data_IF_867320949362
#
_entry.id   IF_867320949362
#
_cell.length_a   1.000
_cell.length_b   1.000
_cell.length_c   1.000
_cell.angle_alpha   90.00
_cell.angle_beta   90.00
_cell.angle_gamma   90.00
#
_symmetry.space_group_name_H-M   'P 1'
#
loop_
_entity.id
_entity.type
_entity.pdbx_description
1 polymer ?
#
# COMPACT_ATOMS: atom_id res chain seq x y z
N UNK A 1 56.50 -43.17 -39.38
CA UNK A 1 56.03 -41.72 -39.83
C UNK A 1 54.88 -41.13 -38.87
N UNK A 2 55.11 -39.23 -38.81
CA UNK A 2 54.95 -38.57 -38.04
C UNK A 2 52.93 -38.46 -38.17
N UNK A 3 52.74 -38.20 -36.90
CA UNK A 3 51.83 -36.95 -36.57
C UNK A 3 51.23 -37.54 -35.23
N UNK A 4 51.43 -36.69 -34.11
CA UNK A 4 50.49 -36.29 -33.17
C UNK A 4 50.79 -34.85 -33.19
N UNK A 5 49.48 -33.94 -33.37
CA UNK A 5 49.60 -32.93 -32.88
C UNK A 5 49.53 -32.29 -32.06
N UNK A 6 50.52 -31.08 -31.19
CA UNK A 6 50.50 -30.30 -30.47
C UNK A 6 49.10 -29.32 -30.03
N UNK A 7 47.82 -29.82 -29.90
CA UNK A 7 46.99 -28.67 -29.14
C UNK A 7 47.46 -27.65 -28.60
N UNK A 8 47.71 -26.34 -28.97
CA UNK A 8 48.36 -24.89 -28.06
C UNK A 8 46.80 -24.82 -27.54
N UNK A 9 47.02 -25.05 -26.23
CA UNK A 9 45.73 -24.60 -25.13
C UNK A 9 46.47 -22.96 -24.71
N UNK A 10 45.58 -21.88 -25.13
CA UNK A 10 45.79 -20.20 -24.84
C UNK A 10 44.91 -20.67 -23.69
N UNK A 11 45.13 -20.77 -22.55
CA UNK A 11 44.96 -20.08 -21.32
C UNK A 11 45.15 -18.90 -21.10
N UNK A 12 43.82 -17.93 -21.05
CA UNK A 12 43.23 -16.50 -20.70
C UNK A 12 43.55 -16.40 -19.50
N UNK A 13 44.46 -16.41 -18.73
CA UNK A 13 44.51 -15.99 -17.49
C UNK A 13 44.15 -14.24 -17.48
N UNK A 14 43.11 -14.29 -17.33
CA UNK A 14 42.77 -12.77 -17.41
C UNK A 14 43.10 -12.08 -15.68
N UNK A 15 44.44 -12.15 -15.71
CA UNK A 15 45.28 -11.06 -14.46
C UNK A 15 44.75 -10.09 -14.73
N UNK A 16 42.74 -9.66 -14.22
CA UNK A 16 42.53 -8.02 -14.28
C UNK A 16 42.83 -7.80 -12.31
N UNK A 17 43.74 -7.32 -11.94
CA UNK A 17 43.98 -6.76 -10.73
C UNK A 17 43.10 -7.09 -9.89
N UNK A 18 43.45 -7.83 -8.37
CA UNK A 18 42.59 -7.58 -7.46
C UNK A 18 42.32 -6.09 -6.41
N UNK A 19 41.50 -5.59 -7.64
CA UNK A 19 41.08 -4.02 -6.97
C UNK A 19 40.01 -4.59 -5.99
N UNK A 20 40.48 -4.57 -4.93
CA UNK A 20 39.49 -4.18 -3.56
C UNK A 20 38.76 -3.63 -3.93
N UNK A 21 37.22 -3.84 -4.45
CA UNK A 21 36.47 -2.52 -4.82
C UNK A 21 35.47 -2.62 -3.43
N UNK A 22 35.94 -1.47 -2.57
CA UNK A 22 35.02 -1.29 -1.02
C UNK A 22 33.37 -1.96 -1.71
N UNK A 23 32.89 -2.53 -1.37
CA UNK A 23 31.62 -3.04 -0.64
C UNK A 23 31.25 -1.43 -0.38
N UNK A 24 30.23 -1.40 -1.09
CA UNK A 24 29.03 -0.11 -0.43
C UNK A 24 28.98 -0.01 0.91
N UNK A 25 28.87 0.65 1.63
CA UNK A 25 28.67 -0.02 3.18
C UNK A 25 27.01 0.24 2.82
N UNK A 26 26.24 -0.74 3.04
CA UNK A 26 24.63 -1.31 3.22
C UNK A 26 24.28 0.11 4.77
N UNK A 27 23.45 0.56 4.29
CA UNK A 27 22.64 1.72 5.34
C UNK A 27 22.21 0.71 5.57
N UNK A 28 21.53 0.73 7.06
CA UNK A 28 20.55 0.28 7.67
C UNK A 28 19.34 0.37 7.05
N UNK A 29 18.22 -0.67 6.68
CA UNK A 29 16.93 -0.18 5.74
C UNK A 29 16.34 0.77 6.78
N UNK A 30 15.68 1.79 5.72
CA UNK A 30 14.52 2.78 7.01
C UNK A 30 13.62 1.90 6.68
N UNK A 31 12.59 2.16 7.45
CA UNK A 31 11.66 2.00 8.12
C UNK A 31 10.09 2.86 7.74
N UNK A 32 9.41 2.56 6.80
CA UNK A 32 7.86 3.61 6.84
C UNK A 32 6.81 3.12 7.94
N UNK A 33 6.54 3.57 8.60
CA UNK A 33 5.14 3.36 9.06
C UNK A 33 4.05 3.54 8.95
N UNK A 34 3.05 2.97 8.34
CA UNK A 34 1.85 3.25 7.82
C UNK A 34 0.49 2.58 9.12
N UNK A 35 -0.34 3.93 9.20
CA UNK A 35 -1.71 4.22 9.70
C UNK A 35 -2.46 4.27 9.08
N UNK A 36 -3.06 2.98 8.24
CA UNK A 36 -4.29 3.07 8.07
C UNK A 36 -5.71 2.93 8.24
N UNK A 37 -6.67 4.02 8.37
CA UNK A 37 -7.59 4.44 8.42
C UNK A 37 -8.79 4.17 7.91
N UNK A 38 -9.71 3.14 8.49
CA UNK A 38 -11.14 2.73 7.56
C UNK A 38 -12.10 3.84 8.01
N UNK A 39 -12.90 4.47 7.54
CA UNK A 39 -13.81 5.49 7.96
C UNK A 39 -14.67 5.38 6.74
N UNK A 40 -16.03 5.23 6.84
CA UNK A 40 -17.11 5.56 6.06
C UNK A 40 -18.26 6.33 6.18
N UNK A 41 -19.12 7.09 5.78
CA UNK A 41 -19.96 7.82 5.70
C UNK A 41 -21.34 7.35 6.19
N UNK A 42 -21.92 8.55 6.57
CA UNK A 42 -23.81 8.28 6.65
C UNK A 42 -24.11 7.57 5.35
N UNK A 43 -24.85 6.62 5.88
CA UNK A 43 -25.39 5.93 4.61
C UNK A 43 -26.49 6.83 3.92
N UNK A 44 -26.33 6.98 2.85
CA UNK A 44 -27.37 7.51 2.09
C UNK A 44 -28.10 6.95 0.90
N UNK A 45 -28.65 7.77 -0.02
CA UNK A 45 -29.47 7.28 -1.42
C UNK A 45 -28.78 8.44 -2.52
N UNK A 46 -28.32 8.98 -2.44
CA UNK A 46 -27.50 10.54 -3.09
C UNK A 46 -27.30 10.00 -4.46
N UNK A 47 -28.52 9.82 -5.60
CA UNK A 47 -28.06 9.73 -6.76
C UNK A 47 -26.49 10.16 -7.87
N UNK A 48 -26.30 10.98 -7.09
CA UNK A 48 -25.11 11.83 -7.35
C UNK A 48 -23.52 10.73 -6.83
N UNK A 49 -23.81 9.96 -6.07
CA UNK A 49 -22.42 8.89 -5.45
C UNK A 49 -22.77 7.95 -6.28
N UNK A 50 -21.80 7.07 -5.66
CA UNK A 50 -21.86 5.51 -6.08
C UNK A 50 -22.11 4.68 -4.53
N UNK A 51 -22.34 3.73 -4.42
CA UNK A 51 -22.88 3.87 -3.41
C UNK A 51 -23.58 4.06 -2.43
N UNK A 52 -24.12 3.38 -0.98
CA UNK A 52 -24.98 4.49 0.11
C UNK A 52 -23.34 4.81 0.78
N UNK A 53 -21.99 5.01 0.74
CA UNK A 53 -20.95 5.51 1.34
C UNK A 53 -21.04 4.59 2.89
N UNK A 54 -21.08 3.43 3.01
CA UNK A 54 -20.53 2.36 3.72
C UNK A 54 -19.62 1.19 2.54
N UNK A 55 -18.71 0.30 3.67
CA UNK A 55 -17.85 -0.47 3.11
C UNK A 55 -18.70 -1.46 2.87
N UNK A 56 -18.39 -2.24 1.33
CA UNK A 56 -19.32 -3.55 1.20
C UNK A 56 -18.63 -4.69 1.50
N UNK A 57 -19.28 -5.39 2.36
CA UNK A 57 -19.01 -6.53 3.28
C UNK A 57 -19.78 -7.22 2.94
N UNK A 58 -20.17 -7.73 1.36
CA UNK A 58 -20.96 -8.83 0.64
C UNK A 58 -19.57 -9.95 0.69
N UNK A 59 -20.04 -11.01 0.22
CA UNK A 59 -19.34 -11.96 -0.40
C UNK A 59 -19.10 -12.23 -1.67
N UNK A 60 -17.59 -12.06 -2.01
CA UNK A 60 -17.61 -12.31 -3.60
C UNK A 60 -18.65 -13.00 -4.11
N UNK A 61 -19.48 -12.77 -5.46
CA UNK A 61 -19.92 -13.22 -6.12
C UNK A 61 -19.60 -14.14 -7.44
N UNK A 62 -18.84 -14.01 -7.86
CA UNK A 62 -17.96 -14.65 -8.90
C UNK A 62 -16.02 -14.54 -8.87
N UNK A 63 -15.47 -15.85 -9.05
CA UNK A 63 -14.09 -16.10 -8.94
C UNK A 63 -13.17 -14.97 -9.62
N UNK A 64 -13.96 -14.18 -10.38
CA UNK A 64 -12.77 -13.26 -11.40
C UNK A 64 -13.70 -12.03 -11.32
N UNK A 65 -13.87 -11.25 -10.17
CA UNK A 65 -14.39 -10.28 -9.57
C UNK A 65 -12.85 -9.51 -9.30
N UNK A 66 -13.19 -8.06 -10.37
CA UNK A 66 -11.73 -6.86 -10.33
C UNK A 66 -12.86 -6.49 -8.53
N UNK A 67 -11.63 -6.20 -7.56
CA UNK A 67 -11.48 -5.59 -6.59
C UNK A 67 -12.64 -6.28 -5.25
N UNK A 68 -12.71 -7.77 -5.37
CA UNK A 68 -14.05 -8.35 -4.50
C UNK A 68 -14.21 -7.98 -3.29
N UNK A 69 -15.67 -7.64 -2.73
CA UNK A 69 -15.60 -7.74 -1.84
C UNK A 69 -15.21 -9.05 -0.79
N UNK A 70 -15.24 -8.83 0.39
CA UNK A 70 -15.91 -8.13 1.34
C UNK A 70 -14.59 -7.22 1.76
N UNK A 71 -14.97 -5.45 1.45
CA UNK A 71 -13.70 -4.74 1.83
C UNK A 71 -13.50 -4.39 3.18
N UNK A 72 -13.05 -5.17 3.73
CA UNK A 72 -13.46 -5.85 5.27
C UNK A 72 -11.59 -5.08 5.52
N UNK A 73 -11.05 -5.83 7.20
CA UNK A 73 -10.01 -5.25 7.40
C UNK A 73 -8.75 -5.69 7.34
N UNK A 74 -8.85 -7.24 6.77
CA UNK A 74 -8.31 -8.19 6.08
C UNK A 74 -8.03 -7.49 4.52
N UNK A 75 -8.77 -7.57 3.74
CA UNK A 75 -8.84 -6.64 2.49
C UNK A 75 -7.68 -5.76 2.39
N UNK A 76 -7.82 -4.54 3.36
CA UNK A 76 -6.88 -3.23 3.53
C UNK A 76 -5.48 -3.67 3.62
N UNK A 77 -5.34 -4.67 4.79
CA UNK A 77 -4.31 -5.40 5.56
C UNK A 77 -3.31 -5.98 4.24
N UNK A 78 -4.07 -6.85 3.49
CA UNK A 78 -3.42 -7.65 1.43
C UNK A 78 -3.19 -6.23 0.96
N UNK A 79 -3.29 -4.83 0.93
CA UNK A 79 -3.18 -4.16 0.23
C UNK A 79 -1.22 -3.38 0.72
N UNK A 80 -1.45 -3.24 2.39
CA UNK A 80 0.01 -3.07 2.86
C UNK A 80 0.54 -4.04 2.92
N UNK A 81 -0.05 -5.06 3.00
CA UNK A 81 1.57 -6.18 2.63
C UNK A 81 1.99 -6.21 0.95
N UNK A 82 1.08 -5.92 0.22
CA UNK A 82 1.62 -5.93 -1.46
C UNK A 82 2.79 -4.62 -1.04
N UNK A 83 2.22 -3.36 -0.58
CA UNK A 83 3.14 -2.11 -0.47
C UNK A 83 4.10 -2.80 0.20
N UNK A 84 4.02 -3.58 1.05
CA UNK A 84 5.82 -4.21 1.71
C UNK A 84 6.32 -4.80 0.40
N UNK A 85 5.50 -5.47 0.27
CA UNK A 85 6.75 -5.92 -0.53
C UNK A 85 7.53 -6.05 -1.98
N UNK A 86 6.50 -4.84 -2.34
CA UNK A 86 6.94 -3.90 -3.33
C UNK A 86 8.48 -3.08 -3.35
N UNK A 87 7.83 -2.45 -2.28
CA UNK A 87 8.78 -1.73 -2.10
C UNK A 87 10.07 -2.37 -0.87
N UNK A 88 10.17 -3.28 -0.52
CA UNK A 88 11.21 -3.70 -0.21
C UNK A 88 12.05 -4.59 -1.42
N UNK A 89 11.32 -4.84 -2.24
CA UNK A 89 11.82 -5.68 -3.75
C UNK A 89 12.49 -4.36 -4.66
N UNK A 90 12.02 -3.46 -4.89
CA UNK A 90 12.48 -2.60 -5.78
C UNK A 90 13.42 -1.75 -5.03
N UNK A 91 13.33 -1.55 -3.83
CA UNK A 91 14.17 -0.65 -3.01
C UNK A 91 15.59 -1.78 -2.93
N UNK A 92 15.87 -3.25 -2.87
CA UNK A 92 15.98 -4.23 -2.62
C UNK A 92 16.57 -4.76 -1.25
N UNK A 93 15.68 -3.71 -0.64
CA UNK A 93 15.74 -3.89 1.55
C UNK A 93 16.01 -3.10 1.65
N UNK A 94 16.30 -1.70 1.06
CA UNK A 94 16.94 -0.53 1.78
C UNK A 94 15.58 0.13 2.09
N UNK A 95 14.33 -0.16 1.70
CA UNK A 95 13.14 0.39 2.46
C UNK A 95 12.27 -0.67 3.19
N UNK A 96 11.89 -0.33 4.30
CA UNK A 96 10.65 -1.77 4.86
C UNK A 96 9.62 -0.43 4.89
N UNK A 97 8.12 -1.23 4.79
CA UNK A 97 7.37 -0.81 4.58
C UNK A 97 6.35 -1.43 6.38
N UNK A 98 5.98 -1.34 6.78
CA UNK A 98 4.99 -1.62 8.22
C UNK A 98 3.54 -0.83 8.21
N UNK A 99 2.59 -1.63 8.16
CA UNK A 99 1.50 -0.62 8.80
C UNK A 99 0.25 -1.50 9.24
N UNK A 100 -0.44 -1.15 9.94
CA UNK A 100 -1.76 -1.80 10.54
C UNK A 100 -2.95 -0.35 10.17
N UNK A 101 -4.47 -1.88 9.80
CA UNK A 101 -5.27 -1.44 9.63
C UNK A 101 -6.42 -1.08 11.31
N UNK A 102 -7.21 0.10 11.15
CA UNK A 102 -7.78 0.44 12.16
C UNK A 102 -9.12 0.94 11.40
N UNK A 103 -10.37 0.85 12.37
CA UNK A 103 -10.26 0.07 14.14
C UNK A 103 -10.54 -1.14 14.11
N UNK A 104 -9.60 -2.01 14.62
CA UNK A 104 -8.58 -3.56 14.64
C UNK A 104 -10.19 -4.14 14.49
N UNK A 105 -11.33 -3.90 14.67
CA UNK A 105 -12.18 -5.52 14.24
C UNK A 105 -12.15 -5.62 12.69
N UNK A 106 -12.38 -6.89 12.40
CA UNK A 106 -12.93 -6.98 10.89
C UNK A 106 -13.49 -6.35 9.82
N UNK A 107 -14.80 -6.00 10.38
CA UNK A 107 -16.02 -5.47 9.65
C UNK A 107 -16.22 -4.12 10.21
N UNK A 108 -15.20 -3.59 10.97
CA UNK A 108 -15.75 -2.19 11.65
C UNK A 108 -14.91 -1.01 11.12
N UNK A 109 -15.53 0.05 10.78
CA UNK A 109 -14.94 1.20 10.27
C UNK A 109 -15.67 2.83 11.30
N UNK A 110 -14.74 3.49 11.44
CA UNK A 110 -14.71 4.69 11.80
C UNK A 110 -16.05 6.05 11.46
N UNK A 111 -17.60 5.86 11.77
CA UNK A 111 -18.52 6.35 11.25
C UNK A 111 -18.37 7.70 10.95
N UNK A 112 -18.33 8.66 10.10
CA UNK A 112 -18.14 10.11 10.12
C UNK A 112 -19.30 10.55 10.41
N UNK A 113 -19.45 11.86 10.75
CA UNK A 113 -20.85 12.49 11.14
C UNK A 113 -22.35 12.48 10.07
N UNK A 114 -21.28 12.92 8.72
CA UNK A 114 -21.61 13.64 7.03
C UNK A 114 -21.50 12.35 6.40
N UNK A 115 -22.97 12.87 5.14
CA UNK A 115 -22.82 12.31 4.07
C UNK A 115 -21.44 12.53 3.33
N UNK A 116 -21.16 11.56 2.02
CA UNK A 116 -20.61 11.63 0.94
C UNK A 116 -20.53 12.98 0.63
N UNK A 117 -21.92 13.86 -0.11
CA UNK A 117 -21.63 15.33 -0.35
C UNK A 117 -21.19 16.28 0.15
N UNK A 118 -21.72 16.09 1.57
CA UNK A 118 -20.77 16.93 2.43
C UNK A 118 -19.20 17.14 2.32
N UNK A 119 -18.56 16.07 2.26
CA UNK A 119 -17.09 16.38 2.04
C UNK A 119 -16.66 16.08 0.50
N UNK A 120 -17.63 16.01 -0.60
CA UNK A 120 -17.54 16.76 -2.02
C UNK A 120 -18.70 17.13 -2.63
N UNK A 121 -18.99 18.21 -2.07
CA UNK A 121 -20.03 19.01 -3.10
C UNK A 121 -20.10 19.26 -4.63
N UNK A 122 -18.91 18.96 -5.31
CA UNK A 122 -18.45 18.88 -6.56
C UNK A 122 -19.33 19.99 -6.93
N UNK A 123 -19.11 21.33 -5.88
CA UNK A 123 -19.94 22.59 -6.95
C UNK A 123 -18.68 23.48 -7.12
N UNK A 124 -17.10 23.16 -6.82
CA UNK A 124 -16.16 24.65 -6.92
C UNK A 124 -14.53 23.63 -6.47
N UNK A 125 -13.66 23.63 -7.05
CA UNK A 125 -12.50 23.46 -6.47
C UNK A 125 -12.29 23.71 -5.30
N UNK A 126 -12.33 24.72 -4.66
CA UNK A 126 -12.14 25.10 -3.37
C UNK A 126 -13.09 24.88 -2.58
N UNK A 127 -14.29 23.97 -2.97
CA UNK A 127 -15.51 23.41 -1.87
C UNK A 127 -14.73 22.35 -2.01
N UNK A 128 -14.14 21.74 -3.22
CA UNK A 128 -13.59 20.01 -2.94
C UNK A 128 -12.19 20.32 -1.97
N UNK A 129 -11.80 20.95 -2.46
CA UNK A 129 -10.38 21.35 -1.57
C UNK A 129 -10.38 21.14 0.18
N UNK A 130 -11.43 22.16 0.07
CA UNK A 130 -11.90 22.34 1.68
C UNK A 130 -12.51 20.99 2.06
N UNK A 131 -13.52 20.28 1.11
CA UNK A 131 -14.35 19.42 1.37
C UNK A 131 -13.08 17.89 2.05
N UNK A 132 -12.25 17.53 0.89
CA UNK A 132 -10.96 16.69 1.12
C UNK A 132 -10.46 16.93 2.47
N UNK A 133 -10.27 18.34 3.08
CA UNK A 133 -9.36 18.57 3.86
C UNK A 133 -10.36 18.41 5.29
N UNK A 134 -11.46 18.54 5.53
CA UNK A 134 -12.62 18.60 6.65
C UNK A 134 -12.39 16.77 6.15
N UNK A 135 -12.58 15.41 5.44
CA UNK A 135 -12.79 14.42 5.30
C UNK A 135 -11.31 13.82 6.10
N UNK A 136 -10.02 14.54 6.04
CA UNK A 136 -8.73 13.53 6.74
C UNK A 136 -8.97 14.05 7.75
N UNK A 137 -9.13 15.83 8.58
CA UNK A 137 -9.46 15.84 9.48
C UNK A 137 -10.24 15.28 10.61
N UNK A 138 -11.62 14.56 10.08
CA UNK A 138 -12.50 14.39 10.52
C UNK A 138 -12.36 12.46 11.05
N UNK A 139 -11.72 11.82 9.81
CA UNK A 139 -11.29 10.55 10.23
C UNK A 139 -9.76 10.59 11.35
N UNK A 140 -9.05 11.83 10.66
CA UNK A 140 -8.06 11.62 12.29
C UNK A 140 -8.34 11.67 13.43
N UNK A 141 -9.55 12.43 13.75
CA UNK A 141 -9.96 12.75 14.91
C UNK A 141 -10.89 11.03 15.44
N UNK A 142 -11.21 10.88 14.47
CA UNK A 142 -12.20 9.22 15.09
C UNK A 142 -11.16 8.71 15.06
N UNK A 143 -10.27 8.25 14.44
CA UNK A 143 -9.01 7.32 15.10
C UNK A 143 -7.96 7.53 16.15
N UNK A 144 -7.91 9.09 16.53
CA UNK A 144 -7.73 9.42 17.67
C UNK A 144 -8.49 9.51 19.21
N UNK A 145 -9.23 9.08 19.19
CA UNK A 145 -10.12 8.84 20.31
C UNK A 145 -10.51 7.69 20.51
N UNK A 146 -10.03 6.94 19.51
CA UNK A 146 -9.83 5.13 19.71
C UNK A 146 -8.56 4.58 20.57
N UNK A 147 -8.54 4.38 21.59
CA UNK A 147 -7.50 3.53 22.58
C UNK A 147 -6.63 2.67 22.20
N UNK A 148 -7.18 1.87 20.90
CA UNK A 148 -6.40 0.48 19.99
C UNK A 148 -5.36 1.28 19.51
N UNK A 149 -5.93 2.62 18.69
CA UNK A 149 -4.80 3.55 17.64
C UNK A 149 -3.34 4.27 18.35
#
# INVERSE_FOLDING_TARGET
>A
MLKRVVLGGLVFVCLSALGFWPAKAQSLPDTLKILAIRVEFQPDNATTTTGDGTFDLSSSTTAFQIDPPPHNRSYFQDHLTFAKNYFEKVSRGALIVTGDVFPSGESDAYRLSESMLAYNPNTSAQAVDQGIARLLRDAIQLADADDQV
#
